data_IF_215706381326
#
_entry.id   IF_215706381326
#
_cell.length_a   1.000
_cell.length_b   1.000
_cell.length_c   1.000
_cell.angle_alpha   90.00
_cell.angle_beta   90.00
_cell.angle_gamma   90.00
#
_symmetry.space_group_name_H-M   'P 1'
#
loop_
_entity.id
_entity.type
_entity.pdbx_description
1 polymer ?
#
# COMPACT_ATOMS: atom_id res chain seq x y z
N UNK A 1 26.23 7.64 6.47
CA UNK A 1 26.21 6.73 7.75
C UNK A 1 27.19 5.58 7.48
N UNK A 2 27.95 5.46 7.74
CA UNK A 2 28.78 4.11 7.28
C UNK A 2 28.32 2.53 8.26
N UNK A 3 27.66 1.71 7.73
CA UNK A 3 26.85 0.62 8.16
C UNK A 3 28.29 -0.22 8.73
N UNK A 4 28.54 -0.45 9.70
CA UNK A 4 29.52 -1.51 10.55
C UNK A 4 28.59 -2.90 10.08
N UNK A 5 29.53 -3.92 9.68
CA UNK A 5 29.26 -5.39 9.96
C UNK A 5 28.67 -5.84 10.83
N UNK A 6 28.03 -6.51 11.16
CA UNK A 6 26.97 -6.89 12.34
C UNK A 6 26.74 -6.50 13.29
N UNK A 7 26.26 -4.82 12.89
CA UNK A 7 25.26 -4.65 14.00
C UNK A 7 24.19 -4.66 13.97
N UNK A 8 23.59 -4.76 15.14
CA UNK A 8 21.97 -5.72 15.42
C UNK A 8 21.06 -4.62 15.68
N UNK A 9 21.49 -3.39 15.55
CA UNK A 9 20.58 -2.44 15.71
C UNK A 9 20.42 -1.22 14.88
N UNK A 10 20.54 -1.44 13.39
CA UNK A 10 19.75 -0.75 12.18
C UNK A 10 18.84 -0.48 12.55
N UNK A 11 18.44 1.20 12.53
CA UNK A 11 17.30 1.46 12.47
C UNK A 11 17.11 2.09 10.79
N UNK A 12 16.03 2.12 9.55
CA UNK A 12 15.68 2.36 8.61
C UNK A 12 14.30 2.80 8.33
N UNK A 13 14.16 3.88 8.06
CA UNK A 13 13.11 4.14 7.23
C UNK A 13 13.17 4.47 5.62
N UNK A 14 12.46 3.45 4.54
CA UNK A 14 13.25 3.28 3.55
C UNK A 14 11.93 2.70 2.30
N UNK A 15 11.58 3.09 1.29
CA UNK A 15 10.55 2.25 0.55
C UNK A 15 11.06 1.23 -0.50
N UNK A 16 9.77 0.02 -0.08
CA UNK A 16 10.57 -1.31 -0.86
C UNK A 16 10.68 -1.26 -2.32
N UNK A 17 11.35 -0.99 -3.13
CA UNK A 17 11.59 -1.55 -4.51
C UNK A 17 11.22 -2.27 -5.04
N UNK A 18 11.35 -3.48 -4.75
CA UNK A 18 11.29 -4.85 -5.24
C UNK A 18 11.11 -5.95 -4.12
N UNK A 19 10.23 -6.59 -4.76
CA UNK A 19 9.77 -7.99 -4.28
C UNK A 19 10.03 -9.22 -4.35
N UNK A 20 10.64 -9.93 -3.87
CA UNK A 20 11.24 -11.25 -4.65
C UNK A 20 9.94 -12.23 -4.39
N UNK A 21 9.72 -13.27 -4.89
CA UNK A 21 8.27 -14.20 -4.46
C UNK A 21 9.00 -15.26 -3.31
N UNK A 22 8.47 -15.38 -2.03
CA UNK A 22 8.38 -16.53 -0.80
C UNK A 22 9.06 -17.75 -1.44
N UNK A 23 10.01 -18.32 -0.73
CA UNK A 23 10.42 -19.22 -1.29
C UNK A 23 10.65 -20.27 -0.05
N UNK A 24 10.69 -21.86 0.13
CA UNK A 24 10.94 -22.72 0.94
C UNK A 24 12.43 -22.59 0.90
N UNK A 25 13.53 -22.78 1.63
CA UNK A 25 14.60 -23.22 2.11
C UNK A 25 15.01 -24.82 1.84
N UNK A 26 15.09 -25.94 1.02
CA UNK A 26 14.80 -27.46 0.96
C UNK A 26 15.90 -28.09 1.52
N UNK A 27 17.06 -27.05 2.02
CA UNK A 27 18.12 -27.53 2.81
C UNK A 27 18.08 -28.24 4.52
N UNK A 28 16.91 -27.47 4.55
CA UNK A 28 16.87 -27.51 6.07
C UNK A 28 15.79 -28.54 6.21
N UNK A 29 15.16 -29.20 7.05
CA UNK A 29 14.46 -30.29 7.62
C UNK A 29 13.23 -29.76 7.83
N UNK A 30 13.22 -28.44 8.64
CA UNK A 30 11.71 -27.45 8.88
C UNK A 30 11.25 -26.84 7.83
N UNK A 31 12.06 -26.89 6.45
CA UNK A 31 11.74 -25.99 5.02
C UNK A 31 11.30 -24.37 5.68
N UNK A 32 12.29 -23.59 6.47
CA UNK A 32 11.61 -22.50 6.52
C UNK A 32 11.45 -21.28 5.57
N UNK A 33 10.30 -20.72 5.70
CA UNK A 33 10.26 -19.64 4.85
C UNK A 33 11.07 -18.69 4.74
N UNK A 34 11.45 -18.50 3.31
CA UNK A 34 12.68 -16.99 2.55
C UNK A 34 11.91 -16.14 1.84
N UNK A 35 12.19 -14.92 2.39
CA UNK A 35 12.06 -13.75 1.83
C UNK A 35 12.97 -13.30 1.41
N UNK A 36 12.74 -12.20 0.27
CA UNK A 36 14.35 -11.15 0.21
C UNK A 36 13.41 -9.98 -0.41
N UNK A 37 13.63 -9.00 -0.02
CA UNK A 37 13.12 -7.80 -0.88
C UNK A 37 14.47 -6.51 -1.10
N UNK A 38 13.90 -5.73 -1.81
CA UNK A 38 15.12 -4.42 -1.82
C UNK A 38 14.37 -3.15 -1.56
N UNK A 39 14.74 -2.47 -0.69
CA UNK A 39 15.13 -0.96 0.08
C UNK A 39 15.25 0.03 -0.49
N UNK A 40 15.38 1.41 -1.09
CA UNK A 40 15.50 2.08 -1.06
C UNK A 40 15.46 3.87 -0.01
N UNK A 41 16.40 4.69 0.09
CA UNK A 41 16.20 5.60 1.01
C UNK A 41 16.08 6.81 -0.01
N UNK A 42 16.14 7.05 -1.02
CA UNK A 42 16.45 7.95 -1.99
C UNK A 42 17.59 8.49 -1.97
N UNK A 43 18.82 7.78 -1.42
CA UNK A 43 20.41 7.87 -1.25
C UNK A 43 20.90 7.30 -2.57
N UNK A 44 20.21 7.02 -3.60
CA UNK A 44 21.21 5.87 -4.61
C UNK A 44 21.43 4.37 -4.32
N UNK A 45 21.54 4.45 -3.23
CA UNK A 45 22.26 3.24 -2.17
C UNK A 45 20.63 2.32 -2.10
N UNK A 46 20.85 0.87 -3.09
CA UNK A 46 19.41 0.33 -2.42
C UNK A 46 20.21 -0.94 -1.79
N UNK A 47 19.25 -1.44 -0.73
CA UNK A 47 19.62 -2.17 0.39
C UNK A 47 18.82 -3.69 0.37
N UNK A 48 19.75 -4.80 0.28
CA UNK A 48 18.81 -6.09 0.29
C UNK A 48 18.78 -6.43 1.61
N UNK A 49 16.74 -6.51 1.83
CA UNK A 49 16.61 -7.56 2.87
C UNK A 49 15.92 -8.90 2.86
N UNK A 50 16.52 -9.78 3.98
CA UNK A 50 16.26 -10.80 4.17
C UNK A 50 15.51 -10.98 5.37
N UNK A 51 14.46 -12.35 5.26
CA UNK A 51 14.02 -12.51 6.36
C UNK A 51 13.27 -14.29 6.19
N UNK A 52 13.77 -14.76 7.19
CA UNK A 52 14.03 -16.45 7.53
C UNK A 52 12.86 -16.75 8.40
N UNK A 53 12.29 -17.86 8.27
CA UNK A 53 11.30 -18.18 9.53
C UNK A 53 10.14 -17.79 9.43
N UNK A 54 9.44 -18.38 10.52
CA UNK A 54 8.05 -18.22 10.54
C UNK A 54 7.21 -16.78 10.55
N UNK A 55 7.70 -16.19 10.38
CA UNK A 55 7.37 -14.65 10.11
C UNK A 55 7.14 -13.96 8.78
N UNK A 56 8.18 -14.79 8.09
CA UNK A 56 8.26 -14.20 6.64
C UNK A 56 6.98 -14.47 5.53
N UNK A 57 5.72 -14.98 6.23
CA UNK A 57 4.96 -15.43 5.16
C UNK A 57 4.16 -13.92 5.62
N UNK A 58 3.98 -13.88 7.18
CA UNK A 58 3.21 -12.49 7.74
C UNK A 58 3.69 -11.16 6.98
N UNK A 59 5.18 -11.32 6.73
CA UNK A 59 5.77 -10.04 6.64
C UNK A 59 5.35 -10.22 5.14
N UNK A 60 5.94 -11.01 4.21
CA UNK A 60 5.32 -10.92 2.88
C UNK A 60 3.86 -10.33 2.24
N UNK A 61 3.06 -10.87 3.05
CA UNK A 61 2.03 -10.14 3.28
C UNK A 61 1.40 -8.50 3.57
N UNK A 62 2.90 -8.18 3.81
CA UNK A 62 2.72 -6.34 4.33
C UNK A 62 3.76 -5.56 3.42
N UNK A 63 4.51 -6.36 2.76
CA UNK A 63 5.26 -5.74 1.90
C UNK A 63 4.55 -5.51 0.09
N UNK A 64 4.70 -4.40 -0.48
CA UNK A 64 4.85 -4.25 -1.67
C UNK A 64 5.71 -3.63 -2.06
N UNK A 65 5.92 -2.94 -3.27
CA UNK A 65 6.57 -2.18 -4.14
C UNK A 65 5.73 -0.75 -3.63
N UNK A 66 6.87 0.23 -3.70
CA UNK A 66 6.80 1.67 -3.34
C UNK A 66 5.68 1.63 -2.03
N UNK A 67 5.41 0.51 -1.34
CA UNK A 67 5.40 0.89 0.58
C UNK A 67 6.49 1.47 1.01
N UNK A 68 6.66 2.16 2.09
CA UNK A 68 7.44 2.86 3.06
C UNK A 68 7.31 2.48 4.11
N UNK A 69 8.48 2.06 4.73
CA UNK A 69 8.07 0.89 5.22
C UNK A 69 9.68 1.75 6.43
N UNK A 70 9.57 1.06 8.30
CA UNK A 70 10.11 1.61 8.71
C UNK A 70 10.85 0.35 9.68
N UNK A 71 12.12 -0.40 9.39
CA UNK A 71 13.04 -1.35 9.96
C UNK A 71 13.52 -0.72 11.14
N UNK A 72 13.54 -1.65 12.36
CA UNK A 72 13.91 -1.64 13.44
C UNK A 72 14.90 -3.20 13.68
N UNK A 73 16.20 -2.54 14.83
CA UNK A 73 16.94 -3.40 15.03
C UNK A 73 17.06 -4.89 14.07
N UNK A 74 17.66 -4.07 12.93
CA UNK A 74 17.86 -5.00 11.66
C UNK A 74 19.47 -5.68 11.72
N UNK A 75 20.08 -6.46 11.48
CA UNK A 75 21.09 -6.88 11.72
C UNK A 75 22.23 -7.18 10.18
N UNK A 76 22.98 -6.07 10.38
CA UNK A 76 23.84 -5.99 9.02
C UNK A 76 24.84 -7.03 8.56
N UNK A 77 24.94 -8.12 7.26
CA UNK A 77 25.60 -8.90 7.29
C UNK A 77 26.54 -8.52 5.56
N UNK A 78 27.46 -9.47 5.94
CA UNK A 78 28.25 -9.84 4.36
C UNK A 78 26.92 -9.77 3.51
N UNK A 79 26.91 -9.16 2.47
CA UNK A 79 26.03 -9.49 1.47
C UNK A 79 26.31 -10.75 0.95
N UNK A 80 25.14 -11.64 0.74
CA UNK A 80 25.29 -12.84 0.17
C UNK A 80 25.18 -12.60 -1.91
N UNK A 81 26.73 -12.09 -2.45
CA UNK A 81 26.51 -11.42 -3.77
C UNK A 81 26.19 -12.73 -5.05
N UNK A 82 25.78 -13.76 -4.77
CA UNK A 82 25.51 -14.78 -5.59
C UNK A 82 24.50 -14.45 -6.89
N UNK A 83 23.63 -13.38 -6.66
CA UNK A 83 22.67 -13.32 -7.54
C UNK A 83 22.87 -11.67 -8.05
N UNK A 84 23.21 -10.97 -7.64
CA UNK A 84 23.86 -9.37 -7.87
C UNK A 84 23.97 -8.93 -9.09
N UNK A 85 23.04 -8.46 -10.20
CA UNK A 85 23.81 -7.78 -11.55
C UNK A 85 24.84 -7.09 -10.97
N UNK A 86 25.74 -6.56 -11.65
CA UNK A 86 26.98 -6.08 -11.91
C UNK A 86 26.33 -4.45 -12.47
N UNK A 87 26.08 -3.27 -11.41
CA UNK A 87 25.74 -2.27 -11.57
C UNK A 87 23.98 -1.86 -11.17
N UNK A 88 23.87 -3.06 -9.75
CA UNK A 88 22.65 -3.07 -9.27
C UNK A 88 22.34 -1.85 -8.38
N UNK A 89 23.56 -0.85 -7.88
CA UNK A 89 23.27 -0.10 -7.26
C UNK A 89 23.05 -0.13 -5.46
N UNK A 90 23.33 -1.40 -5.46
CA UNK A 90 23.33 -2.00 -4.38
C UNK A 90 24.36 -1.70 -2.84
N UNK A 91 24.08 -1.61 -1.60
CA UNK A 91 24.34 -1.36 -0.67
C UNK A 91 25.69 -2.65 -0.82
N UNK A 92 26.87 -2.07 -0.08
CA UNK A 92 28.00 -3.37 0.31
C UNK A 92 27.63 -4.29 1.26
N UNK A 93 26.45 -4.19 1.64
CA UNK A 93 26.02 -5.09 3.47
C UNK A 93 24.06 -5.43 2.70
N UNK A 94 23.95 -6.30 3.37
CA UNK A 94 22.69 -7.07 3.32
C UNK A 94 22.06 -6.67 4.94
N UNK A 95 20.73 -6.53 5.13
CA UNK A 95 20.15 -6.70 5.98
C UNK A 95 19.02 -7.77 6.40
N UNK A 96 19.37 -8.55 7.61
CA UNK A 96 18.82 -9.56 7.95
C UNK A 96 18.08 -9.13 8.88
N UNK A 97 16.40 -9.86 8.92
CA UNK A 97 15.60 -9.68 10.21
C UNK A 97 15.86 -10.79 10.92
N UNK A 98 16.16 -10.49 12.24
CA UNK A 98 16.55 -11.18 13.18
C UNK A 98 14.84 -11.23 14.16
N UNK A 99 14.32 -12.28 14.79
CA UNK A 99 13.65 -11.98 15.78
C UNK A 99 12.97 -11.37 16.52
N UNK A 100 13.59 -10.60 16.89
CA UNK A 100 13.59 -9.33 17.47
C UNK A 100 13.42 -7.88 16.79
N UNK A 101 13.39 -7.75 15.39
CA UNK A 101 13.89 -7.18 13.90
C UNK A 101 12.09 -6.59 14.31
N UNK A 102 11.62 -5.53 13.98
CA UNK A 102 10.08 -4.49 13.79
C UNK A 102 9.97 -4.03 12.60
N UNK A 103 8.89 -4.41 11.92
CA UNK A 103 8.46 -4.06 10.61
C UNK A 103 7.42 -3.05 10.85
N UNK A 104 7.23 -1.69 10.38
CA UNK A 104 6.22 -1.24 10.08
C UNK A 104 5.90 -0.59 9.13
N UNK A 105 4.45 -0.69 8.14
CA UNK A 105 4.24 -0.06 7.29
C UNK A 105 3.80 1.24 7.31
N UNK A 106 4.43 2.39 7.10
CA UNK A 106 3.91 3.62 7.29
C UNK A 106 2.78 4.52 6.26
N UNK A 107 2.89 3.96 4.96
CA UNK A 107 2.19 4.22 4.00
C UNK A 107 2.70 3.64 2.89
N UNK A 108 2.63 4.52 1.50
CA UNK A 108 3.33 4.52 0.21
C UNK A 108 4.15 5.89 -0.47
N UNK A 109 4.78 5.75 -1.08
CA UNK A 109 5.61 7.52 -1.58
C UNK A 109 4.79 7.73 -2.53
N UNK A 110 4.97 9.23 -1.85
CA UNK A 110 3.95 9.97 -2.22
C UNK A 110 4.07 10.11 -4.10
N UNK A 111 5.36 10.37 -4.58
CA UNK A 111 6.12 10.68 -6.26
C UNK A 111 5.40 9.62 -6.86
N UNK A 112 4.97 8.33 -6.26
CA UNK A 112 4.23 7.30 -7.51
C UNK A 112 2.75 7.76 -7.56
N UNK A 113 2.37 8.24 -7.06
CA UNK A 113 0.81 8.44 -6.66
C UNK A 113 0.83 9.52 -7.73
N UNK A 114 1.22 10.18 -7.48
CA UNK A 114 1.36 11.62 -8.36
C UNK A 114 1.65 11.03 -10.15
N UNK A 115 2.10 10.42 -9.99
CA UNK A 115 2.38 9.67 -11.79
C UNK A 115 1.17 8.25 -12.22
N UNK A 116 0.20 8.41 -11.43
CA UNK A 116 -0.84 7.53 -11.59
C UNK A 116 -1.83 8.59 -12.13
N UNK A 117 -2.08 8.03 -13.32
CA UNK A 117 -3.63 8.89 -13.88
C UNK A 117 -4.36 9.52 -12.47
N UNK A 118 -4.74 10.51 -12.82
CA UNK A 118 -6.25 11.17 -12.19
C UNK A 118 -7.17 10.78 -13.30
N UNK A 119 -8.58 9.92 -12.74
CA UNK A 119 -9.79 9.83 -13.69
C UNK A 119 -11.11 10.35 -13.05
N UNK A 120 -11.97 10.04 -13.97
CA UNK A 120 -13.64 10.56 -13.64
C UNK A 120 -13.76 8.94 -13.27
N UNK A 121 -14.60 8.96 -12.19
CA UNK A 121 -15.12 7.86 -11.83
C UNK A 121 -15.47 6.87 -13.24
N UNK A 122 -16.59 7.58 -14.61
CA UNK A 122 -16.64 6.62 -15.92
C UNK A 122 -15.23 6.06 -16.22
N UNK A 123 -14.32 6.59 -16.29
CA UNK A 123 -13.02 6.40 -16.81
C UNK A 123 -12.40 5.49 -16.37
N UNK A 124 -12.47 5.31 -14.76
CA UNK A 124 -11.81 4.87 -13.72
C UNK A 124 -12.51 3.54 -13.86
N UNK A 125 -13.93 3.64 -14.65
CA UNK A 125 -14.32 2.23 -14.52
C UNK A 125 -13.86 1.00 -15.52
N UNK A 126 -13.52 1.42 -16.64
CA UNK A 126 -12.83 1.21 -17.76
C UNK A 126 -11.42 0.29 -17.71
N UNK A 127 -10.38 1.21 -17.12
CA UNK A 127 -9.18 1.03 -16.63
C UNK A 127 -8.63 -0.18 -15.93
N UNK A 128 -7.87 -1.11 -16.30
CA UNK A 128 -7.38 -2.50 -15.86
C UNK A 128 -5.94 -1.42 -15.59
N UNK A 129 -5.93 -1.79 -13.36
CA UNK A 129 -4.67 -1.73 -12.40
C UNK A 129 -4.99 -0.15 -12.02
N UNK A 130 -4.07 -0.07 -10.99
CA UNK A 130 -4.27 0.86 -10.13
C UNK A 130 -4.04 2.19 -10.67
N UNK A 131 -4.93 3.17 -10.00
CA UNK A 131 -5.71 4.42 -10.68
C UNK A 131 -5.82 5.31 -9.67
N UNK A 132 -5.70 6.46 -9.51
CA UNK A 132 -6.65 8.08 -8.92
C UNK A 132 -7.83 8.30 -9.35
N UNK A 133 -8.67 8.46 -8.36
CA UNK A 133 -9.95 8.79 -8.85
C UNK A 133 -10.90 9.84 -7.76
N UNK A 134 -11.40 11.02 -8.37
CA UNK A 134 -11.51 12.44 -7.58
C UNK A 134 -12.83 12.32 -7.95
N UNK A 135 -13.34 12.21 -6.20
CA UNK A 135 -15.11 12.85 -6.12
C UNK A 135 -15.13 13.04 -4.35
N UNK A 136 -16.75 13.37 -4.47
CA UNK A 136 -16.99 13.87 -2.79
C UNK A 136 -17.48 12.61 -2.58
N UNK A 137 -17.31 12.44 -0.67
CA UNK A 137 -17.87 11.52 -0.37
C UNK A 137 -19.47 11.82 0.13
N UNK A 138 -20.29 11.02 -0.68
CA UNK A 138 -21.87 10.95 -0.69
C UNK A 138 -22.54 10.43 0.54
N UNK A 139 -22.05 9.16 1.09
CA UNK A 139 -21.71 7.76 1.76
C UNK A 139 -20.55 7.79 3.10
N UNK A 140 -20.64 7.75 4.11
CA UNK A 140 -19.71 7.43 4.76
C UNK A 140 -19.11 6.59 4.80
N UNK A 141 -17.96 6.26 5.20
CA UNK A 141 -17.02 5.28 5.39
C UNK A 141 -17.65 4.29 6.46
N UNK A 142 -18.11 2.98 6.46
CA UNK A 142 -18.96 2.35 7.62
C UNK A 142 -18.54 0.74 7.88
N UNK A 143 -18.12 0.84 8.79
CA UNK A 143 -17.48 -0.97 8.80
C UNK A 143 -18.65 -1.85 8.67
N UNK A 144 -18.55 -3.07 8.01
CA UNK A 144 -18.84 -3.78 7.22
C UNK A 144 -19.19 -5.49 8.32
N UNK A 145 -18.13 -5.29 9.40
CA UNK A 145 -18.05 -6.52 10.16
C UNK A 145 -17.13 -5.87 11.47
N UNK A 146 -17.36 -5.69 12.56
CA UNK A 146 -16.32 -5.70 13.57
C UNK A 146 -15.87 -6.83 14.10
N UNK A 147 -15.95 -7.97 13.74
CA UNK A 147 -15.48 -8.96 14.71
C UNK A 147 -13.90 -9.54 13.66
N UNK A 148 -13.80 -9.48 12.72
CA UNK A 148 -12.50 -10.33 12.03
C UNK A 148 -12.22 -9.58 11.09
N UNK A 149 -12.30 -8.35 10.43
CA UNK A 149 -12.05 -7.87 9.44
C UNK A 149 -12.01 -6.50 9.40
N UNK A 150 -10.89 -5.43 9.46
CA UNK A 150 -11.20 -3.88 9.45
C UNK A 150 -11.58 -3.73 7.63
N UNK A 151 -12.70 -4.03 7.63
CA UNK A 151 -13.47 -3.71 6.19
C UNK A 151 -14.78 -2.44 6.12
N UNK A 152 -14.02 -1.38 5.71
CA UNK A 152 -15.55 -0.75 5.62
C UNK A 152 -15.83 -0.02 4.38
N UNK A 153 -17.30 0.07 3.85
CA UNK A 153 -17.30 0.49 2.60
C UNK A 153 -18.36 2.33 2.80
N UNK A 154 -18.22 3.11 1.50
CA UNK A 154 -18.51 3.91 1.57
C UNK A 154 -18.71 4.15 -0.15
N UNK A 155 -19.48 5.58 -0.30
CA UNK A 155 -20.00 6.03 -1.87
C UNK A 155 -19.08 7.42 -1.86
N UNK A 156 -18.74 7.66 -2.94
CA UNK A 156 -18.09 8.51 -3.80
C UNK A 156 -18.84 9.13 -5.13
N UNK A 157 -18.98 10.28 -5.52
CA UNK A 157 -19.94 10.77 -6.95
C UNK A 157 -19.05 11.84 -7.73
N UNK A 158 -19.16 12.04 -8.51
CA UNK A 158 -19.16 13.11 -9.20
C UNK A 158 -20.27 13.61 -9.86
N UNK A 159 -20.08 14.22 -10.88
CA UNK A 159 -21.22 14.88 -11.75
C UNK A 159 -22.43 13.92 -11.56
N UNK A 160 -21.96 13.20 -12.44
CA UNK A 160 -23.35 11.92 -12.92
C UNK A 160 -23.14 10.93 -12.21
N UNK A 161 -21.67 9.95 -12.26
CA UNK A 161 -21.45 8.85 -11.52
C UNK A 161 -21.31 8.76 -10.12
N UNK A 162 -21.48 7.88 -9.94
CA UNK A 162 -21.96 7.03 -8.26
C UNK A 162 -20.89 5.71 -8.48
N UNK A 163 -19.90 5.48 -7.32
CA UNK A 163 -19.27 4.35 -7.36
C UNK A 163 -19.32 4.01 -5.52
N UNK A 164 -19.07 2.34 -5.50
CA UNK A 164 -18.81 2.22 -4.11
C UNK A 164 -17.35 1.80 -4.15
N UNK A 165 -17.11 2.28 -2.89
CA UNK A 165 -15.59 2.29 -2.29
C UNK A 165 -15.50 1.10 -1.17
N UNK A 166 -14.41 0.08 -1.48
CA UNK A 166 -14.68 -1.08 0.28
C UNK A 166 -13.09 -0.90 0.23
N UNK A 167 -12.75 -0.59 1.57
CA UNK A 167 -11.70 -0.57 2.34
C UNK A 167 -10.81 -1.75 2.78
N UNK A 168 -10.06 -2.08 2.40
CA UNK A 168 -9.81 -3.41 3.05
C UNK A 168 -9.03 -3.10 4.81
N UNK A 169 -8.43 -2.00 5.08
CA UNK A 169 -7.91 -2.05 6.58
C UNK A 169 -8.11 -0.57 6.77
N UNK A 170 -9.22 -0.39 7.26
CA UNK A 170 -9.88 0.51 7.53
C UNK A 170 -9.35 0.83 9.43
N UNK A 171 -9.50 2.49 9.12
CA UNK A 171 -9.56 2.98 10.95
C UNK A 171 -10.13 4.25 10.10
N UNK A 172 -11.62 4.62 11.58
CA UNK A 172 -12.04 5.78 11.28
C UNK A 172 -11.11 6.93 11.17
N UNK A 173 -11.15 7.97 10.17
CA UNK A 173 -11.03 9.45 10.28
C UNK A 173 -12.00 10.68 10.13
N UNK A 174 -12.13 10.99 11.39
CA UNK A 174 -13.00 11.99 11.43
C UNK A 174 -13.22 13.11 10.94
N UNK A 175 -12.18 13.58 10.11
CA UNK A 175 -12.08 14.42 8.70
C UNK A 175 -13.22 13.65 7.69
N UNK A 176 -12.89 12.24 7.49
CA UNK A 176 -13.60 12.06 5.95
C UNK A 176 -15.50 12.36 6.45
N UNK A 177 -15.88 13.18 6.62
CA UNK A 177 -17.38 13.87 6.64
C UNK A 177 -18.34 13.85 4.99
N UNK A 178 -19.41 13.06 4.96
CA UNK A 178 -19.99 13.59 4.07
C UNK A 178 -20.18 15.05 3.58
N UNK A 179 -19.94 15.15 1.91
CA UNK A 179 -19.50 16.87 1.46
C UNK A 179 -18.04 16.76 1.04
N UNK A 180 -16.99 16.21 1.51
CA UNK A 180 -15.85 16.57 1.24
C UNK A 180 -15.09 15.77 -0.02
N UNK A 181 -14.45 16.76 -0.76
CA UNK A 181 -14.06 16.30 -2.03
C UNK A 181 -12.25 15.28 -1.56
N UNK A 182 -12.66 13.86 -1.80
CA UNK A 182 -11.53 12.89 -1.82
C UNK A 182 -10.97 12.85 -3.01
N UNK A 183 -9.66 12.26 -2.90
CA UNK A 183 -8.54 11.73 -3.85
C UNK A 183 -8.60 10.24 -3.48
N UNK A 184 -9.00 9.20 -4.66
CA UNK A 184 -8.70 7.77 -4.07
C UNK A 184 -8.32 7.17 -4.66
N UNK A 185 -7.17 6.18 -4.47
CA UNK A 185 -5.59 5.77 -5.40
C UNK A 185 -6.41 4.29 -5.29
N UNK A 186 -7.26 3.40 -6.18
CA UNK A 186 -8.00 2.27 -6.12
C UNK A 186 -7.43 1.13 -7.21
N UNK A 187 -8.24 0.27 -7.47
CA UNK A 187 -8.47 -0.85 -8.58
C UNK A 187 -10.05 -1.03 -8.65
N UNK A 188 -10.17 -0.99 -9.80
CA UNK A 188 -11.65 -1.27 -9.92
C UNK A 188 -11.88 -2.62 -10.25
N UNK A 189 -12.76 -3.00 -9.20
CA UNK A 189 -13.32 -4.45 -9.43
C UNK A 189 -14.78 -4.56 -9.90
N UNK A 190 -14.63 -5.59 -11.00
CA UNK A 190 -16.29 -5.99 -11.63
C UNK A 190 -16.69 -7.42 -10.46
N UNK A 191 -17.71 -7.43 -9.92
CA UNK A 191 -17.95 -8.71 -9.11
C UNK A 191 -18.91 -9.70 -9.88
N UNK A 192 -18.70 -10.36 -10.14
CA UNK A 192 -19.44 -11.37 -10.82
C UNK A 192 -20.96 -11.50 -11.18
N UNK A 193 -21.06 -11.17 -9.13
CA UNK A 193 -22.60 -11.49 -8.70
C UNK A 193 -23.37 -10.41 -8.10
N UNK A 194 -22.53 -9.41 -7.99
CA UNK A 194 -22.32 -7.57 -7.38
C UNK A 194 -22.21 -6.94 -8.03
N UNK A 195 -22.40 -5.63 -7.32
CA UNK A 195 -22.09 -4.22 -7.93
C UNK A 195 -20.59 -3.83 -8.27
N UNK A 196 -20.35 -3.35 -8.90
CA UNK A 196 -19.20 -3.17 -9.31
C UNK A 196 -18.35 -1.99 -8.46
N UNK A 197 -17.24 -2.18 -7.86
CA UNK A 197 -16.58 -1.66 -6.97
C UNK A 197 -15.17 -0.48 -6.85
N UNK A 198 -14.81 0.34 -6.42
CA UNK A 198 -13.37 0.52 -6.41
C UNK A 198 -12.62 -0.24 -4.89
N UNK A 199 -11.87 -1.15 -5.15
CA UNK A 199 -11.58 -1.36 -4.15
C UNK A 199 -9.67 -0.90 -3.85
N UNK A 200 -10.28 -0.58 -1.99
CA UNK A 200 -9.12 0.10 -1.98
C UNK A 200 -8.41 -0.65 -0.74
N UNK A 201 -7.02 -0.91 -0.38
CA UNK A 201 -6.35 -1.48 0.30
C UNK A 201 -6.07 -0.42 1.95
N UNK A 202 -6.22 0.40 2.24
CA UNK A 202 -6.71 1.37 3.32
C UNK A 202 -6.84 2.28 3.57
N UNK A 203 -6.42 3.49 4.39
CA UNK A 203 -7.07 4.50 4.52
C UNK A 203 -5.82 5.33 3.88
N UNK A 204 -4.64 4.83 4.08
CA UNK A 204 -3.48 5.73 3.33
C UNK A 204 -3.53 5.93 1.79
N UNK A 205 -4.23 5.22 0.69
CA UNK A 205 -4.58 5.44 -0.40
C UNK A 205 -6.02 6.66 -0.47
N UNK A 206 -6.74 7.08 0.84
CA UNK A 206 -7.41 8.14 0.58
C UNK A 206 -6.72 9.68 0.85
N UNK A 207 -7.36 10.27 0.30
CA UNK A 207 -6.19 11.86 0.68
C UNK A 207 -7.83 12.69 0.62
N UNK A 208 -7.81 13.86 1.51
CA UNK A 208 -8.57 14.73 1.40
C UNK A 208 -8.05 15.76 0.10
N UNK A 209 -8.72 16.23 -0.82
CA UNK A 209 -8.69 17.19 -2.16
C UNK A 209 -9.04 18.67 -1.72
N UNK A 210 -8.41 18.89 -0.87
CA UNK A 210 -8.51 20.52 -0.51
C UNK A 210 -8.36 21.64 -1.13
N UNK A 211 -7.78 21.48 -2.51
CA UNK A 211 -8.67 22.59 -3.74
C UNK A 211 -9.88 22.15 -4.21
N UNK A 212 -10.75 21.79 -3.79
CA UNK A 212 -12.17 21.81 -4.11
C UNK A 212 -13.11 21.63 -2.86
N UNK A 213 -14.34 22.28 -2.78
CA UNK A 213 -15.17 22.86 -2.50
C UNK A 213 -16.03 21.54 -1.50
N UNK A 214 -16.07 22.00 -0.33
CA UNK A 214 -17.07 20.88 0.27
C UNK A 214 -18.02 21.32 0.03
N UNK A 215 -19.10 20.48 -0.15
CA UNK A 215 -20.53 20.04 -1.05
C UNK A 215 -21.30 19.85 0.34
N UNK A 216 -22.75 20.53 0.22
CA UNK A 216 -24.27 20.54 1.36
C UNK A 216 -24.66 19.52 0.96
N UNK A 217 -25.44 18.67 1.65
CA UNK A 217 -25.98 17.30 1.51
C UNK A 217 -26.96 17.81 0.12
N UNK A 218 -27.52 19.19 0.20
CA UNK A 218 -28.91 19.22 -0.82
C UNK A 218 -28.18 18.86 -2.31
N UNK A 219 -26.73 19.96 -2.61
CA UNK A 219 -26.28 19.28 -3.66
C UNK A 219 -25.51 18.08 -3.84
N UNK A 220 -24.99 17.49 -2.94
CA UNK A 220 -24.59 15.75 -3.23
C UNK A 220 -26.05 15.13 -3.98
N UNK A 221 -27.30 15.47 -3.45
CA UNK A 221 -28.27 14.69 -3.60
C UNK A 221 -28.68 15.15 -4.97
N UNK A 222 -28.10 15.69 -5.83
CA UNK A 222 -28.04 16.61 -7.30
C UNK A 222 -26.75 15.72 -8.24
N UNK A 223 -25.93 14.75 -7.54
CA UNK A 223 -25.49 13.94 -7.97
C UNK A 223 -25.10 12.63 -8.04
N UNK A 224 -24.22 12.06 -9.04
CA UNK A 224 -24.07 10.68 -8.72
C UNK A 224 -24.98 9.99 -8.82
N UNK A 225 -25.91 10.14 -10.14
CA UNK A 225 -27.09 9.24 -10.27
C UNK A 225 -26.95 7.76 -11.38
N UNK A 226 -25.81 7.59 -11.71
CA UNK A 226 -25.51 6.50 -12.72
C UNK A 226 -24.81 6.12 -11.97
N UNK A 227 -24.44 4.58 -12.24
CA UNK A 227 -23.04 3.74 -11.86
C UNK A 227 -22.94 3.40 -13.32
N UNK A 228 -21.04 3.50 -13.41
CA UNK A 228 -20.32 3.37 -14.30
C UNK A 228 -20.77 1.59 -14.60
N UNK A 229 -21.12 1.55 -15.65
CA UNK A 229 -20.82 -0.06 -16.60
C UNK A 229 -19.62 -0.96 -16.39
#
# INVERSE_FOLDING_TARGET
MAWVLHDTMIEITAYVDEVFPVRELAAFNERPAFLKFCINNSSQCRVVVTCIGDRTRIIALQLRENVVIRIERGKTIAPKFQFAPPNSGLHNMELILTPSSTINVLGMRIENISRLPLLSIRDAALENGLIRVEGWLKVPFQMNNPAHNRSASGVIVDENYRMRILIGNFLPNPLFLPGVALVVTCRFRRDLQGPSFFDVEGMNEILLNAGRPTLTMDQLRHMGFITPP
#
